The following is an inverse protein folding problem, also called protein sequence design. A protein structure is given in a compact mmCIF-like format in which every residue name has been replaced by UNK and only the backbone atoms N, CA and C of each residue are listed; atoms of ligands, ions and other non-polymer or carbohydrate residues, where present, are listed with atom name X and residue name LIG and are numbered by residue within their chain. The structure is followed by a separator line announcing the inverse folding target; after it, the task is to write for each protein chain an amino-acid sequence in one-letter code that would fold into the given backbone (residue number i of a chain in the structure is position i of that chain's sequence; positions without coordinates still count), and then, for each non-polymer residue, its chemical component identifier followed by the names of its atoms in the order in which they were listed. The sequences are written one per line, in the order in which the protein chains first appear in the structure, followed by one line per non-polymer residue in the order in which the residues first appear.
data_IF_074930601041
#
_entry.id   IF_074930601041
#
_cell.length_a   1.000
_cell.length_b   1.000
_cell.length_c   1.000
_cell.angle_alpha   90.00
_cell.angle_beta   90.00
_cell.angle_gamma   90.00
#
_symmetry.space_group_name_H-M   'P 1'
#
loop_
_entity.id
_entity.type
_entity.pdbx_description
1 polymer ?
#
# COMPACT_ATOMS: atom_id res chain seq x y z
N UNK A 1 22.71 36.82 17.99
CA UNK A 1 22.75 35.45 17.29
C UNK A 1 21.64 34.64 17.62
N UNK A 2 21.45 34.19 18.55
CA UNK A 2 20.07 33.46 18.82
C UNK A 2 18.84 34.09 18.15
N UNK A 3 18.26 34.93 17.73
CA UNK A 3 17.69 35.44 16.88
C UNK A 3 17.13 35.60 15.67
N UNK A 4 18.63 35.19 15.02
CA UNK A 4 18.84 34.35 13.69
C UNK A 4 18.70 32.79 13.41
N UNK A 5 19.49 32.07 14.45
CA UNK A 5 19.14 30.72 14.19
C UNK A 5 17.35 30.55 14.71
N UNK A 6 16.74 31.16 15.70
CA UNK A 6 15.54 31.17 15.82
C UNK A 6 14.46 31.63 14.52
N UNK A 7 14.81 32.57 14.01
CA UNK A 7 14.25 32.39 12.95
C UNK A 7 14.17 31.94 11.66
N UNK A 8 15.68 31.29 11.28
CA UNK A 8 16.18 30.29 10.22
C UNK A 8 15.61 28.59 10.85
N UNK A 9 15.31 28.56 12.07
CA UNK A 9 14.74 27.34 12.48
C UNK A 9 13.09 27.58 11.95
N UNK A 10 12.49 28.60 12.70
CA UNK A 10 10.75 29.15 12.35
C UNK A 10 10.90 28.64 10.94
N UNK A 11 11.56 28.99 9.87
CA UNK A 11 11.44 29.58 8.18
C UNK A 11 11.69 27.44 8.01
N UNK A 12 12.29 27.54 8.64
CA UNK A 12 12.60 25.67 8.21
C UNK A 12 11.76 24.92 8.53
N UNK A 13 10.95 25.21 9.69
CA UNK A 13 9.36 24.18 10.20
C UNK A 13 8.60 24.85 9.29
N UNK A 14 8.05 26.40 8.71
CA UNK A 14 7.69 26.29 7.39
C UNK A 14 7.33 26.32 6.47
N UNK A 15 8.89 25.42 6.22
CA UNK A 15 8.65 24.86 5.24
C UNK A 15 8.58 23.41 4.97
N UNK A 16 8.81 22.46 6.00
CA UNK A 16 8.10 21.13 6.54
C UNK A 16 7.11 21.14 5.78
N UNK A 17 5.64 21.64 5.81
CA UNK A 17 4.63 20.62 5.05
C UNK A 17 4.99 21.33 3.81
N UNK A 18 5.60 21.44 2.65
CA UNK A 18 5.65 21.52 1.90
C UNK A 18 6.24 19.98 0.84
N UNK A 19 7.26 19.06 2.43
CA UNK A 19 7.47 17.66 2.40
C UNK A 19 6.10 16.71 2.13
N UNK A 20 5.14 17.66 2.14
CA UNK A 20 4.00 16.33 1.97
C UNK A 20 4.03 15.39 1.24
N UNK A 21 4.29 14.30 1.67
CA UNK A 21 4.11 12.91 0.89
C UNK A 21 2.88 12.58 -0.07
N UNK A 22 2.43 12.79 -1.32
CA UNK A 22 0.82 12.69 -1.66
C UNK A 22 0.61 11.27 -1.23
N UNK A 23 -0.17 11.06 -0.68
CA UNK A 23 -0.71 9.84 0.07
C UNK A 23 -1.71 9.33 -0.89
N UNK A 24 -1.27 7.72 -1.79
CA UNK A 24 -2.26 7.44 -2.78
C UNK A 24 -3.49 7.57 -2.53
N UNK A 25 -4.67 7.89 -3.75
CA UNK A 25 -5.71 7.53 -3.95
C UNK A 25 -6.30 6.23 -3.69
N UNK A 26 -7.24 6.47 -3.40
CA UNK A 26 -7.78 4.46 -3.37
C UNK A 26 -7.77 3.88 -4.76
N UNK A 27 -7.80 4.52 -5.63
CA UNK A 27 -8.07 4.97 -7.23
C UNK A 27 -6.23 4.27 -7.71
N UNK A 28 -5.52 5.26 -7.38
CA UNK A 28 -3.88 4.70 -7.61
C UNK A 28 -3.89 3.56 -6.91
N UNK A 29 -3.90 2.99 -5.37
CA UNK A 29 -3.67 1.70 -4.95
C UNK A 29 -4.40 0.38 -5.59
N UNK A 30 -5.75 0.75 -6.55
CA UNK A 30 -6.28 -0.23 -6.87
C UNK A 30 -5.81 -0.45 -8.47
N UNK A 31 -5.49 0.33 -8.88
CA UNK A 31 -4.59 0.41 -10.31
C UNK A 31 -3.39 -0.23 -10.25
N UNK A 32 -2.18 0.52 -9.35
CA UNK A 32 -1.15 -0.30 -9.00
C UNK A 32 -1.06 -1.81 -8.85
N UNK A 33 -1.74 -2.00 -7.82
CA UNK A 33 -2.31 -3.70 -7.03
C UNK A 33 -2.48 -4.17 -8.52
N UNK A 34 -3.35 -3.86 -9.56
CA UNK A 34 -4.08 -4.47 -10.56
C UNK A 34 -2.44 -4.75 -11.57
N UNK A 35 -2.34 -3.58 -11.41
CA UNK A 35 -0.68 -3.58 -12.85
C UNK A 35 0.03 -4.76 -11.64
N UNK A 36 0.73 -4.21 -11.08
CA UNK A 36 1.87 -5.68 -10.32
C UNK A 36 1.06 -7.21 -10.24
N UNK A 37 -0.09 -7.28 -9.85
CA UNK A 37 -0.86 -8.50 -10.08
C UNK A 37 -0.70 -9.43 -11.53
N UNK A 38 -1.52 -8.21 -12.34
CA UNK A 38 -1.12 -8.42 -14.27
C UNK A 38 -0.01 -9.03 -14.66
N UNK A 39 1.33 -8.10 -14.42
CA UNK A 39 2.65 -7.81 -14.39
C UNK A 39 2.92 -9.39 -13.97
N UNK A 40 2.89 -9.86 -12.67
CA UNK A 40 3.36 -10.70 -11.86
C UNK A 40 2.97 -12.16 -12.52
N UNK A 41 1.29 -12.04 -12.63
CA UNK A 41 0.86 -13.40 -13.16
C UNK A 41 1.34 -14.01 -14.74
N UNK A 42 1.66 -12.51 -15.51
CA UNK A 42 2.39 -12.51 -17.04
C UNK A 42 3.66 -13.57 -16.75
N UNK A 43 4.84 -13.17 -15.77
CA UNK A 43 5.87 -12.86 -15.63
C UNK A 43 6.46 -14.45 -15.55
N UNK A 44 5.22 -15.04 -14.29
CA UNK A 44 5.69 -15.97 -13.69
C UNK A 44 4.38 -17.66 -14.00
N UNK A 45 3.70 -17.18 -15.50
CA UNK A 45 2.82 -18.16 -15.91
C UNK A 45 3.06 -19.59 -15.82
N UNK A 46 4.42 -19.65 -16.38
CA UNK A 46 4.89 -21.36 -16.24
C UNK A 46 5.04 -22.29 -15.27
N UNK A 47 5.94 -20.80 -14.40
CA UNK A 47 6.08 -21.23 -13.03
C UNK A 47 4.39 -21.71 -12.13
N UNK A 48 3.39 -21.16 -12.41
CA UNK A 48 2.31 -21.19 -11.54
C UNK A 48 1.43 -21.90 -12.20
N UNK A 49 1.57 -22.68 -13.57
CA UNK A 49 1.16 -23.94 -14.00
C UNK A 49 1.84 -25.25 -13.35
N UNK A 50 3.11 -25.13 -12.70
CA UNK A 50 3.30 -26.40 -12.26
C UNK A 50 3.54 -26.25 -11.03
N UNK A 51 3.47 -25.23 -10.26
CA UNK A 51 2.94 -24.89 -8.80
C UNK A 51 2.14 -24.01 -8.92
N UNK A 52 0.93 -24.60 -8.34
CA UNK A 52 0.05 -24.13 -8.00
C UNK A 52 -0.07 -22.68 -6.75
N UNK A 53 0.24 -23.25 -5.42
CA UNK A 53 0.92 -22.83 -4.33
C UNK A 53 1.78 -21.45 -4.38
N UNK A 54 2.42 -21.35 -5.46
CA UNK A 54 3.42 -20.44 -5.37
C UNK A 54 2.67 -19.25 -5.72
N UNK A 55 1.73 -19.35 -6.49
CA UNK A 55 0.32 -17.97 -7.13
C UNK A 55 -0.51 -17.77 -5.93
N UNK A 56 -0.51 -18.62 -5.17
CA UNK A 56 -1.36 -18.39 -3.92
C UNK A 56 -0.50 -17.69 -3.27
N UNK A 57 0.54 -18.16 -3.24
CA UNK A 57 1.78 -17.15 -2.14
C UNK A 57 1.59 -16.06 -2.43
N UNK A 58 2.10 -15.43 -4.07
CA UNK A 58 2.54 -14.44 -5.14
C UNK A 58 0.95 -13.41 -4.15
N UNK A 59 0.07 -14.48 -4.78
CA UNK A 59 -1.53 -13.55 -4.36
C UNK A 59 -1.78 -13.10 -3.18
N UNK A 60 -1.08 -13.24 -2.12
CA UNK A 60 -1.74 -12.89 -0.60
C UNK A 60 -0.72 -12.03 -0.38
N UNK A 61 0.60 -12.09 -0.89
CA UNK A 61 1.46 -11.08 -1.13
C UNK A 61 1.50 -9.87 -1.35
N UNK A 62 0.82 -9.36 -3.12
CA UNK A 62 0.12 -8.32 -3.49
C UNK A 62 -0.86 -7.96 -2.94
N UNK A 63 -2.01 -8.87 -2.85
CA UNK A 63 -3.31 -8.56 -2.02
C UNK A 63 -3.60 -8.15 -0.51
N UNK A 64 -2.62 -8.94 0.74
CA UNK A 64 -2.67 -9.18 1.84
C UNK A 64 -2.73 -7.70 2.43
N UNK A 65 -1.49 -6.89 2.09
CA UNK A 65 -1.19 -5.52 2.43
C UNK A 65 -2.81 -4.68 2.26
N UNK A 66 -2.97 -4.88 1.27
CA UNK A 66 -4.15 -4.04 0.68
C UNK A 66 -6.00 -4.34 1.33
N UNK A 67 -6.33 -5.41 1.48
CA UNK A 67 -7.45 -6.17 1.89
C UNK A 67 -7.58 -6.56 3.16
N UNK A 68 -8.48 -5.44 3.86
CA UNK A 68 -8.91 -5.70 5.30
C UNK A 68 -9.63 -7.06 5.47
N UNK A 69 -9.16 -8.34 5.56
CA UNK A 69 -9.71 -9.42 5.31
C UNK A 69 -10.74 -9.84 6.97
N UNK A 70 -10.22 -9.47 8.16
CA UNK A 70 -11.00 -9.04 9.19
C UNK A 70 -11.81 -8.52 9.20
N UNK A 71 -12.13 -7.32 8.38
CA UNK A 71 -13.29 -6.40 7.90
C UNK A 71 -14.22 -6.97 7.45
N UNK A 72 -13.83 -7.98 6.30
CA UNK A 72 -14.95 -8.55 5.45
C UNK A 72 -15.21 -9.74 6.28
N UNK A 73 -14.57 -10.86 6.81
CA UNK A 73 -14.94 -11.41 8.04
C UNK A 73 -15.74 -10.40 8.70
N UNK A 74 -15.60 -9.82 9.61
CA UNK A 74 -16.55 -9.43 10.75
C UNK A 74 -18.04 -8.58 9.71
N UNK A 75 -17.97 -8.71 8.48
CA UNK A 75 -19.27 -8.31 7.62
C UNK A 75 -19.98 -9.34 7.46
N UNK A 76 -19.47 -10.40 7.21
CA UNK A 76 -20.04 -11.74 7.25
C UNK A 76 -20.49 -11.97 8.26
N UNK A 77 -19.97 -12.43 9.54
CA UNK A 77 -20.28 -12.47 10.61
C UNK A 77 -21.34 -12.23 11.29
N UNK A 78 -21.57 -10.98 11.07
CA UNK A 78 -21.98 -9.89 11.74
C UNK A 78 -21.69 -9.55 13.46
N UNK A 79 -22.56 -8.36 13.74
CA UNK A 79 -21.42 -7.86 15.00
C UNK A 79 -22.07 -8.68 16.46
N UNK A 80 -22.16 -10.05 16.27
CA UNK A 80 -22.67 -10.83 17.56
C UNK A 80 -21.28 -11.54 17.77
N UNK A 81 -20.14 -11.73 16.89
CA UNK A 81 -18.95 -11.84 17.21
C UNK A 81 -18.10 -11.14 16.70
#
# INVERSE_FOLDING_TARGET
MISILRRGLLVLLAAFPLLALAVQTPHEVVQSTTNELLGDLKANKEQYKSNPNAFYDSLNRILGPVVDADGISRSIMTVKY
#
